data_IF_833830529143
#
_entry.id   IF_833830529143
#
_cell.length_a   1.000
_cell.length_b   1.000
_cell.length_c   1.000
_cell.angle_alpha   90.00
_cell.angle_beta   90.00
_cell.angle_gamma   90.00
#
_symmetry.space_group_name_H-M   'P 1'
#
loop_
_entity.id
_entity.type
_entity.pdbx_description
1 polymer ?
#
# COMPACT_ATOMS: atom_id res chain seq x y z
N UNK A 1 -30.43 34.21 -37.68
CA UNK A 1 -31.37 33.46 -36.87
C UNK A 1 -31.28 33.45 -35.29
N UNK A 2 -32.38 33.78 -34.56
CA UNK A 2 -31.29 33.54 -33.29
C UNK A 2 -31.39 32.32 -32.30
N UNK A 3 -30.24 32.53 -32.31
CA UNK A 3 -29.70 31.09 -32.06
C UNK A 3 -30.48 30.15 -30.84
N UNK A 4 -30.70 29.39 -30.68
CA UNK A 4 -32.20 28.70 -29.88
C UNK A 4 -31.40 28.01 -28.66
N UNK A 5 -31.48 28.80 -27.29
CA UNK A 5 -31.22 28.28 -26.31
C UNK A 5 -31.86 26.91 -25.89
N UNK A 6 -30.61 26.25 -25.50
CA UNK A 6 -31.31 24.82 -24.86
C UNK A 6 -31.13 25.10 -23.48
N UNK A 7 -32.13 24.48 -23.06
CA UNK A 7 -32.87 24.78 -21.62
C UNK A 7 -31.89 24.55 -20.30
N UNK A 8 -31.95 25.92 -19.72
CA UNK A 8 -31.16 26.21 -18.86
C UNK A 8 -30.78 27.32 -18.56
N UNK A 9 -30.67 28.27 -17.24
CA UNK A 9 -30.91 29.22 -17.15
C UNK A 9 -29.89 30.43 -16.53
N UNK A 10 -28.77 29.67 -16.55
CA UNK A 10 -27.48 30.81 -16.00
C UNK A 10 -26.59 31.02 -17.66
N UNK A 11 -26.99 32.36 -18.01
CA UNK A 11 -26.30 33.25 -18.14
C UNK A 11 -24.41 33.39 -18.24
N UNK A 12 -24.19 33.16 -16.57
CA UNK A 12 -23.13 33.37 -15.87
C UNK A 12 -22.54 32.30 -15.48
N UNK A 13 -22.65 30.86 -15.99
CA UNK A 13 -21.70 30.44 -15.71
C UNK A 13 -20.22 30.48 -16.30
N UNK A 14 -19.88 30.57 -15.52
CA UNK A 14 -17.87 30.40 -15.77
C UNK A 14 -17.03 28.80 -16.27
N UNK A 15 -16.69 29.33 -16.87
CA UNK A 15 -16.01 28.34 -17.50
C UNK A 15 -15.48 27.36 -16.87
N UNK A 16 -14.90 27.40 -15.83
CA UNK A 16 -15.14 26.74 -14.28
C UNK A 16 -15.91 25.91 -13.66
N UNK A 17 -17.29 26.15 -14.07
CA UNK A 17 -18.59 25.49 -13.38
C UNK A 17 -19.37 25.34 -14.20
N UNK A 18 -19.39 23.36 -14.39
CA UNK A 18 -19.90 22.54 -15.41
C UNK A 18 -21.51 22.43 -14.77
N UNK A 19 -21.82 23.15 -14.12
CA UNK A 19 -23.57 23.36 -13.46
C UNK A 19 -24.45 23.99 -14.11
N UNK A 20 -23.52 25.48 -15.21
CA UNK A 20 -24.42 25.94 -16.69
C UNK A 20 -24.75 24.96 -17.17
N UNK A 21 -26.14 25.46 -18.24
CA UNK A 21 -25.90 25.16 -19.18
C UNK A 21 -25.49 26.15 -20.71
N UNK A 22 -24.92 25.61 -21.32
CA UNK A 22 -23.76 25.96 -22.34
C UNK A 22 -24.49 25.79 -23.92
N UNK A 23 -24.51 26.82 -24.29
CA UNK A 23 -24.98 27.13 -26.07
C UNK A 23 -24.47 26.65 -26.66
N UNK A 24 -24.40 25.61 -27.65
CA UNK A 24 -23.36 24.67 -28.61
C UNK A 24 -22.00 25.22 -29.06
N UNK A 25 -22.21 26.78 -29.11
CA UNK A 25 -20.94 27.65 -30.00
C UNK A 25 -19.81 27.59 -28.29
N UNK A 26 -20.31 27.87 -27.09
CA UNK A 26 -19.87 28.11 -26.29
C UNK A 26 -18.82 26.61 -25.70
N UNK A 27 -19.57 25.78 -25.98
CA UNK A 27 -19.19 24.26 -26.16
C UNK A 27 -18.37 23.90 -26.74
N UNK A 28 -18.25 24.54 -27.87
CA UNK A 28 -17.34 24.27 -28.76
C UNK A 28 -16.15 24.89 -28.77
N UNK A 29 -16.03 26.64 -28.08
CA UNK A 29 -15.37 27.31 -27.84
C UNK A 29 -14.16 26.60 -26.58
N UNK A 30 -14.95 26.10 -25.28
CA UNK A 30 -14.74 25.31 -24.16
C UNK A 30 -13.97 24.26 -24.84
N UNK A 31 -14.54 23.38 -25.61
CA UNK A 31 -13.77 22.08 -26.15
C UNK A 31 -12.21 22.54 -26.81
N UNK A 32 -12.55 23.34 -27.61
CA UNK A 32 -11.27 23.76 -28.74
C UNK A 32 -10.24 24.28 -27.86
N UNK A 33 -10.68 25.06 -27.03
CA UNK A 33 -9.47 26.01 -25.64
C UNK A 33 -9.12 25.14 -24.83
N UNK A 34 -9.33 23.94 -24.48
CA UNK A 34 -8.95 22.84 -23.59
C UNK A 34 -9.60 23.37 -22.38
N UNK A 35 -10.46 23.62 -22.20
CA UNK A 35 -11.14 24.22 -20.75
C UNK A 35 -12.69 23.44 -20.76
N UNK A 36 -13.07 22.30 -21.46
CA UNK A 36 -13.91 21.24 -21.83
C UNK A 36 -13.40 20.55 -20.61
N UNK A 37 -14.02 20.66 -19.24
CA UNK A 37 -13.41 19.06 -18.38
C UNK A 37 -14.52 18.42 -18.60
N UNK A 38 -14.35 17.03 -19.09
CA UNK A 38 -15.93 16.10 -19.73
C UNK A 38 -16.32 15.62 -18.20
N UNK A 39 -17.66 15.33 -18.02
CA UNK A 39 -18.24 14.68 -17.06
C UNK A 39 -17.27 13.95 -16.52
N UNK A 40 -17.69 14.29 -14.51
CA UNK A 40 -16.45 13.75 -13.35
C UNK A 40 -17.58 12.81 -12.64
N UNK A 41 -16.33 11.96 -12.43
CA UNK A 41 -17.39 11.45 -11.32
C UNK A 41 -16.44 10.95 -10.00
N UNK A 42 -16.94 10.77 -8.54
CA UNK A 42 -16.26 10.52 -7.78
C UNK A 42 -15.79 9.33 -7.22
N UNK A 43 -14.30 9.28 -7.23
CA UNK A 43 -13.61 8.13 -7.12
C UNK A 43 -12.58 8.17 -6.09
N UNK A 44 -13.57 7.38 -5.26
CA UNK A 44 -12.41 7.21 -3.30
C UNK A 44 -11.24 5.88 -3.96
N UNK A 45 -10.12 6.05 -3.22
CA UNK A 45 -8.99 5.19 -3.65
C UNK A 45 -8.15 5.04 -2.37
N UNK A 46 -7.86 3.73 -2.55
CA UNK A 46 -6.59 3.28 -1.38
C UNK A 46 -5.30 2.73 -2.16
N UNK A 47 -4.16 2.99 -2.25
CA UNK A 47 -3.16 2.29 -2.82
C UNK A 47 -2.17 2.18 -1.53
N UNK A 48 -2.06 0.95 -1.78
CA UNK A 48 -0.61 0.35 -1.05
C UNK A 48 0.33 -0.71 -1.46
N UNK A 49 1.57 0.34 -0.94
CA UNK A 49 2.70 -0.67 -1.61
C UNK A 49 3.13 -1.29 -1.03
N UNK A 50 3.84 -2.22 -1.57
CA UNK A 50 4.77 -3.49 -1.03
C UNK A 50 5.60 -2.98 -0.06
N UNK A 51 5.32 -4.18 0.65
CA UNK A 51 6.26 -4.13 2.65
C UNK A 51 7.41 -4.56 2.19
N UNK A 52 7.95 -4.62 2.69
CA UNK A 52 10.00 -4.73 2.94
C UNK A 52 9.88 -6.13 3.51
N UNK A 53 10.80 -6.64 3.10
CA UNK A 53 11.43 -8.45 3.40
C UNK A 53 12.16 -8.38 4.65
N UNK A 54 11.80 -9.26 5.68
CA UNK A 54 12.64 -9.45 7.01
C UNK A 54 13.99 -10.30 6.61
N UNK A 55 15.39 -9.19 7.31
CA UNK A 55 16.91 -9.97 7.40
C UNK A 55 16.31 -11.16 8.13
N UNK A 56 18.06 -11.92 8.08
CA UNK A 56 18.44 -12.98 8.38
C UNK A 56 18.74 -13.29 9.36
N UNK A 57 19.43 -14.47 10.22
CA UNK A 57 20.29 -14.63 11.25
C UNK A 57 19.74 -13.71 12.45
N UNK A 58 18.77 -14.04 12.95
CA UNK A 58 18.35 -12.75 14.29
C UNK A 58 17.83 -11.52 13.53
N UNK A 59 17.42 -11.57 12.58
CA UNK A 59 17.03 -10.37 11.71
C UNK A 59 15.88 -9.15 12.00
N UNK A 60 15.69 -8.27 11.81
CA UNK A 60 15.01 -7.24 11.62
C UNK A 60 14.05 -7.94 11.12
N UNK A 61 12.26 -7.23 11.57
CA UNK A 61 11.64 -7.66 10.58
C UNK A 61 11.37 -6.27 9.66
N UNK A 62 10.69 -6.67 8.37
CA UNK A 62 10.58 -5.70 7.08
C UNK A 62 9.26 -4.26 7.65
N UNK A 63 9.83 -3.14 7.01
CA UNK A 63 8.35 -2.10 7.33
C UNK A 63 7.50 -2.61 6.44
N UNK A 64 6.20 -2.00 6.41
CA UNK A 64 5.22 -2.20 5.55
C UNK A 64 4.74 -0.75 4.66
N UNK A 65 4.39 -1.25 3.38
CA UNK A 65 4.68 -0.18 2.69
C UNK A 65 3.49 0.81 2.75
N UNK A 66 3.55 1.94 2.29
CA UNK A 66 2.55 3.30 2.09
C UNK A 66 1.39 2.98 2.61
N UNK A 67 0.61 3.31 2.91
CA UNK A 67 -0.95 3.48 2.81
C UNK A 67 -1.46 5.11 2.44
N UNK A 68 -1.83 5.06 1.47
CA UNK A 68 -2.62 6.12 0.88
C UNK A 68 -4.02 6.33 0.76
N UNK A 69 -5.01 6.60 1.03
CA UNK A 69 -6.34 6.81 1.25
C UNK A 69 -7.10 8.21 0.63
N UNK A 70 -7.57 8.31 -0.74
CA UNK A 70 -8.35 9.63 -0.13
C UNK A 70 -9.43 9.30 -1.49
N UNK A 71 -9.73 10.48 -2.12
CA UNK A 71 -10.90 10.99 -3.19
C UNK A 71 -10.28 11.63 -4.22
N UNK A 72 -10.59 11.71 -5.44
CA UNK A 72 -10.69 12.63 -6.82
C UNK A 72 -11.49 12.25 -7.35
N UNK A 73 -11.60 13.37 -8.34
CA UNK A 73 -12.86 13.02 -9.37
C UNK A 73 -12.27 12.88 -10.73
N UNK A 74 -12.72 11.73 -11.53
CA UNK A 74 -12.31 11.33 -12.58
C UNK A 74 -12.92 11.79 -13.73
N UNK A 75 -12.50 12.15 -14.89
CA UNK A 75 -13.04 12.89 -16.07
C UNK A 75 -13.31 11.21 -16.93
N UNK A 76 -14.84 11.38 -16.98
CA UNK A 76 -15.26 10.22 -17.88
C UNK A 76 -14.84 10.08 -18.92
N UNK A 77 -14.20 8.80 -19.73
CA UNK A 77 -13.07 8.50 -21.09
C UNK A 77 -11.59 8.72 -21.01
N UNK A 78 -11.64 9.31 -20.06
CA UNK A 78 -9.53 9.24 -19.82
C UNK A 78 -9.30 8.18 -18.85
N UNK A 79 -7.45 7.77 -19.47
CA UNK A 79 -7.15 7.14 -19.39
C UNK A 79 -6.36 7.15 -17.60
N UNK A 80 -6.76 6.32 -17.21
CA UNK A 80 -5.44 6.78 -15.55
C UNK A 80 -4.62 5.40 -15.35
N UNK A 81 -3.61 5.70 -15.20
CA UNK A 81 -2.48 4.42 -14.90
C UNK A 81 -2.31 4.16 -13.38
N UNK A 82 -2.15 2.80 -13.44
CA UNK A 82 -2.44 2.00 -12.24
C UNK A 82 -1.44 0.88 -12.21
N UNK A 83 -0.51 0.85 -11.28
CA UNK A 83 0.20 -0.37 -10.85
C UNK A 83 0.74 -0.87 -9.45
N UNK A 84 0.66 -2.09 -9.03
CA UNK A 84 0.89 -2.93 -8.43
C UNK A 84 2.21 -3.16 -8.06
N UNK A 85 2.65 -2.78 -7.13
CA UNK A 85 4.35 -3.10 -6.14
C UNK A 85 4.05 -4.44 -5.64
N UNK A 86 5.50 -5.20 -5.97
CA UNK A 86 5.23 -6.57 -5.21
C UNK A 86 6.09 -6.60 -3.78
N UNK A 87 5.74 -7.39 -2.55
CA UNK A 87 6.54 -7.31 -1.65
C UNK A 87 8.21 -7.41 -1.36
N UNK A 88 9.24 -7.22 -0.92
CA UNK A 88 10.49 -6.79 -1.12
C UNK A 88 10.97 -8.53 -1.04
N UNK A 89 12.16 -8.83 -1.32
CA UNK A 89 12.61 -10.58 -1.26
C UNK A 89 13.36 -10.49 0.27
N UNK A 90 12.65 -12.04 0.47
CA UNK A 90 13.86 -12.35 2.13
C UNK A 90 14.68 -12.26 1.92
N UNK A 91 15.46 -11.61 2.59
CA UNK A 91 17.27 -11.26 2.73
C UNK A 91 17.78 -11.94 3.18
N UNK A 92 19.09 -11.76 2.62
CA UNK A 92 20.40 -12.28 2.98
C UNK A 92 20.97 -11.36 4.32
N UNK A 93 22.17 -10.40 4.06
CA UNK A 93 22.24 -9.28 4.86
C UNK A 93 21.54 -8.20 5.31
N UNK A 94 20.56 -8.16 4.43
CA UNK A 94 19.02 -7.42 4.65
C UNK A 94 17.82 -7.49 3.64
N UNK A 95 17.19 -7.82 4.15
CA UNK A 95 15.79 -8.00 3.57
C UNK A 95 15.74 -6.94 2.21
N UNK A 96 14.85 -7.46 1.17
CA UNK A 96 14.63 -6.68 0.06
C UNK A 96 13.59 -5.82 0.21
N UNK A 97 13.86 -4.15 -0.56
CA UNK A 97 12.62 -3.48 -0.42
C UNK A 97 11.60 -3.56 -1.35
N UNK A 98 10.32 -3.45 -0.49
CA UNK A 98 8.98 -3.66 -1.54
C UNK A 98 9.15 -2.34 -3.08
N UNK A 99 8.08 -2.85 -3.74
CA UNK A 99 7.98 -1.58 -4.80
C UNK A 99 6.51 -0.70 -4.51
N UNK A 100 6.89 -0.16 -5.26
CA UNK A 100 5.64 0.81 -5.25
C UNK A 100 4.31 0.58 -5.64
N UNK A 101 3.23 1.38 -5.08
CA UNK A 101 1.87 1.43 -6.42
C UNK A 101 1.45 2.34 -6.73
N UNK A 102 1.33 2.36 -7.72
CA UNK A 102 0.37 3.96 -7.86
C UNK A 102 -0.98 3.70 -8.31
N UNK A 103 -1.93 5.12 -8.62
CA UNK A 103 -3.18 5.22 -9.03
C UNK A 103 -2.72 6.67 -9.86
N UNK A 104 -2.72 6.74 -10.79
CA UNK A 104 -2.70 8.17 -11.48
C UNK A 104 -0.99 8.90 -10.88
N UNK A 105 -1.48 9.78 -11.08
CA UNK A 105 -0.26 10.58 -10.07
C UNK A 105 -0.15 10.64 -8.33
N UNK A 106 -0.44 9.60 -7.91
CA UNK A 106 -0.90 9.10 -6.54
C UNK A 106 0.06 8.00 -5.97
N UNK A 107 1.00 8.10 -5.71
CA UNK A 107 1.92 7.15 -5.37
C UNK A 107 2.13 6.62 -4.34
N UNK A 108 2.05 5.48 -3.73
CA UNK A 108 2.77 5.37 -2.35
C UNK A 108 3.79 4.62 -2.32
N UNK A 109 4.70 4.88 -1.49
CA UNK A 109 6.26 4.67 -1.24
C UNK A 109 6.50 2.99 -0.45
N UNK A 110 7.26 2.43 -0.78
CA UNK A 110 7.17 1.04 -0.66
C UNK A 110 8.13 1.06 0.71
N UNK A 111 7.93 -0.37 1.57
CA UNK A 111 8.75 -0.74 2.90
C UNK A 111 9.59 -0.63 2.81
N UNK A 112 11.01 -0.74 3.52
CA UNK A 112 12.22 -0.88 3.41
C UNK A 112 13.04 -2.40 4.30
N UNK A 113 13.55 -3.15 3.84
CA UNK A 113 13.49 -4.61 4.72
C UNK A 113 14.34 -4.52 5.89
N UNK A 114 14.22 -5.23 6.69
CA UNK A 114 15.04 -5.38 7.70
C UNK A 114 16.17 -6.08 8.33
N UNK A 115 17.25 -5.24 8.90
CA UNK A 115 18.38 -5.93 8.92
C UNK A 115 18.94 -6.81 9.51
N UNK A 116 19.77 -7.91 8.88
CA UNK A 116 20.87 -8.97 9.84
C UNK A 116 21.27 -8.18 11.05
N UNK A 117 21.80 -9.29 12.33
CA UNK A 117 22.18 -8.94 13.55
C UNK A 117 23.76 -8.25 13.55
N UNK A 118 24.47 -8.42 12.67
CA UNK A 118 26.26 -7.79 11.95
C UNK A 118 25.93 -7.03 11.26
N UNK A 119 24.87 -6.43 10.30
CA UNK A 119 24.79 -5.73 9.45
C UNK A 119 25.50 -4.50 10.70
N UNK A 120 26.42 -3.88 9.98
CA UNK A 120 27.25 -2.27 10.52
C UNK A 120 26.54 -1.33 10.88
N UNK A 121 26.48 -0.83 11.93
CA UNK A 121 25.00 0.25 12.82
C UNK A 121 24.12 -0.40 13.20
N UNK A 122 23.70 -1.69 12.45
CA UNK A 122 21.79 -1.33 12.46
C UNK A 122 21.51 -2.85 13.44
N UNK A 123 22.36 -3.68 13.87
CA UNK A 123 22.17 -4.75 14.54
C UNK A 123 21.20 -5.27 14.55
N UNK A 124 20.17 -6.11 13.73
CA UNK A 124 19.30 -6.55 13.30
C UNK A 124 17.90 -5.40 13.47
N UNK A 125 18.19 -4.25 13.21
CA UNK A 125 17.41 -3.35 12.85
C UNK A 125 15.76 -3.54 12.50
N UNK A 126 14.65 -3.10 12.80
CA UNK A 126 13.43 -3.42 11.67
C UNK A 126 13.74 -2.60 10.33
N UNK A 127 13.36 -2.86 9.54
CA UNK A 127 13.03 -2.17 8.47
C UNK A 127 12.10 -0.82 8.27
N UNK A 128 12.06 0.16 8.13
CA UNK A 128 11.02 1.48 8.14
C UNK A 128 9.96 1.05 7.29
N UNK A 129 8.83 1.60 7.74
CA UNK A 129 7.55 2.00 6.60
C UNK A 129 7.87 2.96 5.39
N UNK A 130 7.13 2.63 4.44
CA UNK A 130 6.78 3.61 3.21
C UNK A 130 5.85 4.83 3.43
N UNK A 131 5.34 5.03 4.70
CA UNK A 131 4.73 6.35 5.73
C UNK A 131 5.64 6.80 6.40
N UNK A 132 7.18 6.31 6.55
CA UNK A 132 8.21 7.33 7.36
C UNK A 132 8.12 6.77 8.50
N UNK A 133 7.17 5.88 9.04
CA UNK A 133 7.44 4.84 10.71
C UNK A 133 8.79 4.53 10.39
N UNK A 134 9.56 4.49 11.72
CA UNK A 134 10.81 3.92 11.82
C UNK A 134 10.58 2.44 12.45
N UNK A 135 11.51 1.65 11.97
CA UNK A 135 11.30 -0.12 12.69
C UNK A 135 12.14 0.28 13.92
N UNK A 136 12.10 -0.80 14.58
CA UNK A 136 12.33 -1.02 16.04
C UNK A 136 14.27 -0.87 16.12
N UNK A 137 14.61 -0.63 17.58
CA UNK A 137 15.94 -1.17 17.39
C UNK A 137 16.61 -2.82 17.61
N UNK A 138 17.36 -3.54 16.88
CA UNK A 138 17.86 -4.33 17.80
C UNK A 138 18.88 -4.51 18.29
N UNK A 139 18.66 -5.92 19.19
CA UNK A 139 19.92 -5.98 20.31
C UNK A 139 21.47 -7.12 20.13
N UNK A 140 21.78 -7.40 20.91
CA UNK A 140 22.99 -8.57 20.52
C UNK A 140 22.46 -9.88 20.30
N UNK A 141 21.38 -10.38 20.25
CA UNK A 141 21.00 -11.71 19.80
C UNK A 141 19.54 -11.68 19.39
N UNK A 142 18.67 -10.45 18.92
CA UNK A 142 17.49 -10.68 19.07
C UNK A 142 17.22 -9.37 17.62
N UNK A 143 16.39 -9.68 16.68
CA UNK A 143 15.83 -8.27 16.49
C UNK A 143 14.88 -7.67 16.39
N UNK A 144 15.00 -6.16 15.74
CA UNK A 144 13.63 -5.22 16.32
C UNK A 144 12.49 -5.37 15.03
N UNK A 145 11.27 -5.26 15.37
CA UNK A 145 10.01 -4.91 15.09
C UNK A 145 10.01 -4.28 13.51
N UNK A 146 9.69 -4.14 12.56
CA UNK A 146 9.24 -3.57 11.33
C UNK A 146 8.14 -2.14 11.61
N UNK A 147 8.62 -0.98 10.92
CA UNK A 147 7.53 -0.12 11.05
C UNK A 147 6.14 -0.16 10.04
N UNK A 148 4.98 -0.25 10.48
CA UNK A 148 3.75 -0.38 9.85
C UNK A 148 3.78 1.39 9.51
N UNK A 149 2.38 1.37 8.87
CA UNK A 149 1.81 2.37 8.24
C UNK A 149 1.11 3.40 9.18
N UNK A 150 0.49 3.11 10.53
CA UNK A 150 0.16 3.56 11.69
C UNK A 150 1.07 4.21 12.73
N UNK A 151 1.74 3.05 13.16
CA UNK A 151 3.18 2.66 13.79
C UNK A 151 4.76 2.60 13.91
N UNK A 152 5.67 3.23 15.12
CA UNK A 152 7.01 2.69 14.74
C UNK A 152 6.75 1.26 15.33
N UNK A 153 8.07 0.20 14.67
CA UNK A 153 7.95 -1.10 14.91
C UNK A 153 8.54 -0.72 16.61
N UNK A 154 8.23 -1.85 17.54
CA UNK A 154 8.86 -1.80 18.76
C UNK A 154 10.58 -2.31 18.95
N UNK A 155 11.34 -2.29 19.74
CA UNK A 155 12.66 -2.43 19.75
C UNK A 155 12.95 -3.69 20.43
N UNK A 156 13.73 -4.14 20.67
CA UNK A 156 14.08 -5.65 21.30
C UNK A 156 13.64 -5.38 22.96
N UNK A 157 13.51 -6.36 23.95
CA UNK A 157 13.29 -6.57 25.27
C UNK A 157 14.18 -7.12 25.47
N UNK A 158 15.68 -6.86 25.79
CA UNK A 158 16.70 -7.96 26.27
C UNK A 158 16.91 -8.27 27.81
N UNK A 159 16.07 -7.51 28.83
CA UNK A 159 15.86 -8.25 29.99
C UNK A 159 14.89 -9.40 29.67
N UNK A 160 13.61 -9.73 28.83
CA UNK A 160 13.45 -11.03 28.92
C UNK A 160 13.68 -11.62 27.80
N UNK A 161 14.75 -11.24 26.93
CA UNK A 161 14.96 -11.99 25.93
C UNK A 161 13.52 -12.29 24.31
N UNK A 162 13.70 -11.03 24.68
CA UNK A 162 12.30 -11.09 23.25
C UNK A 162 12.49 -9.64 22.12
N UNK A 163 12.56 -10.49 21.20
CA UNK A 163 12.38 -9.60 19.81
C UNK A 163 11.04 -8.37 19.50
N UNK A 164 11.40 -7.65 18.39
CA UNK A 164 10.24 -6.18 18.63
C UNK A 164 9.45 -6.84 17.69
N UNK A 165 8.00 -6.46 18.08
CA UNK A 165 6.52 -6.98 17.40
C UNK A 165 7.05 -5.54 16.40
N UNK A 166 6.05 -5.80 14.96
CA UNK A 166 5.47 -5.13 14.17
C UNK A 166 4.91 -3.81 14.42
N UNK A 167 4.90 -2.70 13.86
CA UNK A 167 4.12 -1.87 14.07
C UNK A 167 2.83 -2.28 13.84
N UNK A 168 1.58 -1.36 13.88
CA UNK A 168 0.63 -0.99 13.69
C UNK A 168 0.61 -0.89 12.51
N UNK A 169 -0.57 -0.97 11.52
CA UNK A 169 -0.72 -0.98 9.89
C UNK A 169 -1.96 -0.04 10.14
N UNK A 170 -2.59 0.63 8.90
CA UNK A 170 -3.70 1.54 8.69
C UNK A 170 -5.01 0.70 8.25
N UNK A 171 -5.85 1.24 9.03
CA UNK A 171 -7.17 0.83 8.23
C UNK A 171 -8.40 1.47 7.28
N UNK A 172 -8.62 1.18 6.61
CA UNK A 172 -9.87 1.32 5.44
C UNK A 172 -10.88 0.38 5.96
N UNK A 173 -12.35 1.20 5.56
CA UNK A 173 -13.63 0.58 5.05
C UNK A 173 -13.82 0.58 3.47
N UNK A 174 -13.14 0.87 2.79
CA UNK A 174 -13.38 1.34 1.42
C UNK A 174 -13.71 -0.11 0.49
N UNK A 175 -13.81 -1.13 1.43
CA UNK A 175 -14.36 -2.53 0.73
C UNK A 175 -15.50 -2.85 1.05
N UNK A 176 -16.12 -2.17 1.95
CA UNK A 176 -17.41 -2.46 2.65
C UNK A 176 -17.27 -3.19 4.36
N UNK A 177 -15.81 -3.67 4.67
CA UNK A 177 -15.68 -4.12 5.63
C UNK A 177 -14.38 -3.39 6.26
N UNK A 178 -14.29 -3.07 7.82
CA UNK A 178 -12.48 -2.68 8.28
C UNK A 178 -11.67 -3.80 7.63
N UNK A 179 -11.01 -3.39 7.04
CA UNK A 179 -9.62 -4.33 6.87
C UNK A 179 -8.15 -3.11 6.86
N UNK A 180 -6.87 -4.47 7.93
CA UNK A 180 -5.65 -3.42 8.10
C UNK A 180 -5.02 -4.07 7.07
N UNK A 181 -4.41 -2.61 7.08
CA UNK A 181 -3.42 -2.78 5.58
C UNK A 181 -1.49 -2.23 6.26
N UNK A 182 -0.67 -2.47 5.59
CA UNK A 182 0.87 -2.19 5.93
C UNK A 182 1.34 -2.48 7.50
N UNK A 183 0.68 -2.94 7.91
CA UNK A 183 1.42 -3.81 9.50
C UNK A 183 3.21 -4.02 9.18
N UNK A 184 4.13 -3.62 10.14
CA UNK A 184 5.33 -4.11 10.11
C UNK A 184 5.50 -5.74 10.74
N UNK A 185 6.54 -6.49 9.98
CA UNK A 185 7.11 -7.35 10.27
C UNK A 185 7.47 -7.31 12.11
N UNK A 186 7.44 -9.00 12.76
CA UNK A 186 8.24 -8.95 13.63
C UNK A 186 10.03 -9.38 13.62
N UNK A 187 10.55 -8.93 14.41
CA UNK A 187 12.18 -9.52 14.79
C UNK A 187 12.60 -10.99 14.84
N UNK A 188 13.44 -11.47 14.31
CA UNK A 188 13.62 -12.75 15.04
C UNK A 188 14.19 -13.23 16.10
N UNK A 189 14.18 -14.13 16.58
CA UNK A 189 15.02 -14.21 18.06
C UNK A 189 15.85 -15.37 17.86
N UNK A 190 16.87 -15.84 19.02
CA UNK A 190 17.82 -16.87 18.80
C UNK A 190 16.76 -18.29 19.37
N UNK A 191 17.42 -19.17 19.77
CA UNK A 191 17.07 -20.70 20.87
C UNK A 191 15.57 -19.99 21.56
N UNK A 192 15.35 -19.45 21.76
CA UNK A 192 14.13 -18.74 22.65
C UNK A 192 13.01 -18.94 22.02
N UNK A 193 11.72 -18.65 22.68
CA UNK A 193 10.36 -18.44 22.11
C UNK A 193 9.86 -16.96 22.32
N UNK A 194 10.86 -15.77 22.34
CA UNK A 194 10.73 -14.58 22.26
C UNK A 194 10.66 -14.07 21.20
N UNK A 195 10.14 -14.66 19.55
CA UNK A 195 9.99 -13.92 18.49
C UNK A 195 9.21 -13.01 18.82
N UNK A 196 9.49 -11.71 17.55
CA UNK A 196 8.68 -10.72 17.16
C UNK A 196 7.50 -11.09 16.66
N UNK A 197 6.17 -10.94 17.14
CA UNK A 197 4.82 -10.94 16.27
C UNK A 197 4.74 -9.89 15.29
N UNK A 198 4.40 -9.92 14.13
CA UNK A 198 3.92 -9.09 12.53
C UNK A 198 2.84 -8.36 12.95
N UNK A 199 2.09 -7.19 12.68
CA UNK A 199 1.33 -6.68 13.36
C UNK A 199 0.42 -6.21 11.70
N UNK A 200 -0.99 -6.41 11.71
CA UNK A 200 -2.04 -6.01 10.52
C UNK A 200 -1.41 -6.48 9.34
N UNK A 201 -1.03 -7.72 9.12
CA UNK A 201 -0.65 -8.36 7.59
C UNK A 201 1.13 -8.45 7.60
N UNK A 202 1.73 -7.85 9.03
CA UNK A 202 3.19 -8.27 8.71
C UNK A 202 3.31 -9.86 8.87
N UNK A 203 4.44 -10.59 8.74
CA UNK A 203 4.49 -11.80 9.25
C UNK A 203 5.45 -11.94 10.76
N UNK A 204 5.36 -12.93 11.25
CA UNK A 204 6.10 -13.01 12.39
C UNK A 204 7.36 -13.61 12.21
N UNK A 205 8.38 -13.20 13.00
CA UNK A 205 9.66 -13.53 13.05
C UNK A 205 9.79 -14.97 13.72
N UNK A 206 11.23 -15.43 13.04
CA UNK A 206 11.40 -16.92 13.11
C UNK A 206 11.96 -17.01 14.57
N UNK A 207 12.12 -18.27 15.05
CA UNK A 207 12.41 -18.71 16.55
C UNK A 207 13.02 -19.99 16.43
N UNK A 208 13.67 -20.47 17.69
CA UNK A 208 14.17 -21.85 17.24
C UNK A 208 14.99 -22.57 16.37
N UNK A 209 15.57 -21.49 15.55
CA UNK A 209 15.99 -21.80 13.97
C UNK A 209 15.21 -22.01 13.13
N UNK A 210 14.32 -21.47 12.55
CA UNK A 210 13.03 -21.39 12.07
C UNK A 210 13.16 -20.21 11.47
N UNK A 211 12.79 -20.29 9.84
CA UNK A 211 12.46 -18.74 9.21
C UNK A 211 11.21 -18.11 10.04
N UNK A 212 11.33 -16.32 9.04
CA UNK A 212 10.55 -15.65 9.54
C UNK A 212 9.00 -16.24 8.46
N UNK A 213 7.97 -15.57 8.62
CA UNK A 213 6.82 -15.63 8.27
C UNK A 213 6.69 -14.71 6.82
N UNK A 214 6.00 -14.66 6.18
CA UNK A 214 6.02 -13.68 4.62
C UNK A 214 4.92 -12.90 5.39
N UNK A 215 4.87 -11.69 5.28
CA UNK A 215 3.77 -10.60 4.84
C UNK A 215 2.88 -10.91 4.11
N UNK A 216 1.30 -10.51 4.52
CA UNK A 216 0.44 -11.10 3.85
C UNK A 216 0.02 -10.29 2.28
N UNK A 217 -0.35 -11.52 1.11
CA UNK A 217 -0.06 -10.82 0.07
C UNK A 217 -1.34 -9.68 0.16
N UNK A 218 -0.89 -8.47 -0.72
CA UNK A 218 -2.50 -7.48 -0.83
C UNK A 218 -2.61 -7.00 0.16
N UNK A 219 -1.76 -6.31 0.82
CA UNK A 219 -2.01 -5.99 2.30
C UNK A 219 -0.49 -5.15 2.79
N UNK A 220 0.52 -5.27 1.73
CA UNK A 220 1.37 -4.27 1.91
C UNK A 220 2.36 -4.72 3.56
N UNK A 221 2.39 -5.78 3.71
CA UNK A 221 2.79 -5.80 5.25
C UNK A 221 4.18 -6.17 5.38
N UNK A 222 5.04 -6.12 6.20
CA UNK A 222 6.52 -6.76 6.08
C UNK A 222 6.58 -7.60 6.37
N UNK A 223 7.81 -8.74 5.86
CA UNK A 223 7.93 -9.99 6.27
C UNK A 223 8.73 -10.16 7.98
N UNK A 224 8.57 -11.12 8.15
CA UNK A 224 9.12 -11.68 9.56
C UNK A 224 11.11 -11.37 9.42
N UNK A 225 11.55 -11.32 10.20
CA UNK A 225 12.90 -11.94 10.48
C UNK A 225 13.27 -13.39 10.71
N UNK A 226 14.12 -13.73 10.42
CA UNK A 226 15.14 -14.96 10.60
C UNK A 226 15.52 -15.01 11.87
N UNK A 227 15.61 -16.54 12.41
CA UNK A 227 15.85 -16.58 13.70
C UNK A 227 17.74 -17.35 13.55
N UNK A 228 18.29 -17.63 14.63
CA UNK A 228 19.24 -18.52 14.82
C UNK A 228 19.05 -19.75 15.86
N UNK A 229 18.80 -20.59 15.90
CA UNK A 229 19.58 -22.13 16.58
C UNK A 229 20.35 -23.32 16.08
N UNK A 230 21.38 -23.33 16.46
CA UNK A 230 22.49 -24.06 15.55
C UNK A 230 22.92 -24.04 14.17
N UNK A 231 21.88 -23.01 13.72
CA UNK A 231 21.98 -23.20 12.01
C UNK A 231 21.02 -21.47 12.09
N UNK A 232 21.77 -20.80 10.86
CA UNK A 232 21.06 -19.73 10.32
C UNK A 232 19.73 -19.69 10.04
N UNK A 233 18.25 -18.71 9.93
CA UNK A 233 17.14 -19.25 9.32
C UNK A 233 16.87 -17.86 8.22
N UNK A 234 16.69 -18.00 7.68
CA UNK A 234 16.07 -16.77 6.71
C UNK A 234 14.67 -15.95 7.24
N UNK A 235 14.68 -14.90 7.35
CA UNK A 235 13.82 -13.89 6.74
C UNK A 235 12.70 -13.96 5.80
N UNK A 236 11.48 -13.94 6.00
CA UNK A 236 10.90 -13.69 4.91
C UNK A 236 10.52 -12.77 3.92
N UNK A 237 10.34 -13.06 2.68
CA UNK A 237 9.50 -11.82 1.83
C UNK A 237 8.09 -10.79 2.19
N UNK A 238 8.07 -9.69 2.20
CA UNK A 238 6.76 -8.84 2.34
C UNK A 238 6.36 -9.24 1.53
N UNK A 239 4.78 -8.97 2.05
CA UNK A 239 3.59 -8.97 1.20
C UNK A 239 3.53 -7.60 0.04
N UNK A 240 2.90 -8.57 -1.23
CA UNK A 240 2.19 -7.49 -2.41
C UNK A 240 1.09 -6.38 -1.92
N UNK A 241 1.35 -5.26 -2.44
CA UNK A 241 0.39 -3.71 -2.05
C UNK A 241 -0.40 -4.28 -2.86
N UNK A 242 -1.60 -3.24 -2.92
CA UNK A 242 -2.85 -3.47 -3.44
C UNK A 242 -3.40 -1.80 -4.02
N UNK A 243 -4.30 -2.11 -5.04
CA UNK A 243 -4.80 -0.34 -5.23
C UNK A 243 -6.39 -1.06 -5.63
N UNK A 244 -7.32 -0.20 -4.50
CA UNK A 244 -8.54 -0.55 -4.34
C UNK A 244 -9.41 1.05 -4.84
N UNK A 245 -10.00 0.79 -5.74
CA UNK A 245 -11.33 2.05 -6.43
C UNK A 245 -12.98 1.64 -6.30
N UNK A 246 -12.82 2.46 -5.44
CA UNK A 246 -14.55 2.78 -4.87
C UNK A 246 -15.34 3.74 -5.76
N UNK A 247 -16.41 3.13 -7.07
CA UNK A 247 -17.00 4.47 -7.45
C UNK A 247 -18.71 4.39 -7.29
N UNK A 248 -19.38 5.14 -7.95
CA UNK A 248 -20.95 4.58 -8.12
C UNK A 248 -21.49 3.84 -9.25
N UNK A 249 -22.46 2.76 -8.79
CA UNK A 249 -22.44 1.40 -9.81
C UNK A 249 -22.81 1.62 -10.95
N UNK A 250 -23.39 3.04 -10.86
CA UNK A 250 -24.25 3.23 -12.26
C UNK A 250 -23.28 3.31 -13.49
N UNK A 251 -21.53 3.74 -12.88
CA UNK A 251 -20.74 3.47 -14.22
C UNK A 251 -19.78 2.48 -14.26
N UNK A 252 -19.28 2.07 -15.29
CA UNK A 252 -18.52 1.09 -15.68
C UNK A 252 -16.89 1.08 -15.45
N UNK A 253 -16.47 0.17 -15.19
CA UNK A 253 -14.91 0.65 -15.35
C UNK A 253 -14.25 -0.90 -16.50
N UNK A 254 -13.75 -0.20 -17.26
CA UNK A 254 -12.36 -0.73 -18.40
C UNK A 254 -11.37 -0.88 -17.59
N UNK A 255 -10.63 -1.94 -17.74
CA UNK A 255 -9.41 -2.43 -17.07
C UNK A 255 -8.26 -2.89 -18.15
N UNK A 256 -6.79 -2.50 -18.43
CA UNK A 256 -6.18 -2.75 -19.14
C UNK A 256 -5.74 -4.27 -18.78
N UNK A 257 -5.70 -5.31 -20.04
CA UNK A 257 -5.41 -6.71 -19.65
C UNK A 257 -4.11 -6.62 -18.81
N UNK A 258 -3.13 -5.73 -18.72
CA UNK A 258 -1.79 -6.18 -17.58
C UNK A 258 -2.54 -6.24 -16.05
N UNK A 259 -3.51 -5.36 -15.59
CA UNK A 259 -4.29 -5.83 -14.78
C UNK A 259 -4.46 -6.91 -14.11
N UNK A 260 -4.24 -7.34 -12.79
CA UNK A 260 -5.02 -8.83 -12.11
C UNK A 260 -6.11 -7.97 -11.18
N UNK A 261 -7.37 -8.25 -11.35
CA UNK A 261 -8.36 -7.43 -10.87
C UNK A 261 -10.02 -8.22 -10.12
N UNK A 262 -10.17 -7.83 -9.41
CA UNK A 262 -11.52 -8.52 -8.93
C UNK A 262 -12.84 -7.07 -8.80
N UNK A 263 -13.85 -7.12 -9.20
CA UNK A 263 -15.07 -5.96 -8.78
C UNK A 263 -16.13 -6.14 -8.22
N UNK A 264 -16.69 -6.03 -7.17
CA UNK A 264 -17.34 -6.56 -6.31
C UNK A 264 -18.89 -4.81 -6.04
N UNK A 265 -20.03 -5.30 -5.74
CA UNK A 265 -20.71 -4.00 -5.98
C UNK A 265 -21.28 -4.29 -4.41
N UNK A 266 -20.83 -2.87 -3.78
CA UNK A 266 -21.06 -2.67 -1.81
C UNK A 266 -22.49 -1.76 -1.95
N UNK A 267 -23.37 -1.48 -1.55
CA UNK A 267 -24.81 -1.12 -2.12
C UNK A 267 -24.73 -0.22 -3.32
N UNK A 268 -24.57 1.23 -3.37
CA UNK A 268 -24.86 2.22 -4.50
C UNK A 268 -23.27 2.39 -5.33
N UNK A 269 -22.33 1.41 -4.98
CA UNK A 269 -21.16 1.48 -5.33
C UNK A 269 -20.57 0.28 -5.73
N UNK A 270 -19.78 -0.08 -6.94
CA UNK A 270 -18.66 -0.71 -7.12
C UNK A 270 -17.53 -0.63 -6.34
N UNK A 271 -16.57 -1.81 -6.46
CA UNK A 271 -15.43 -1.65 -5.28
C UNK A 271 -14.23 -2.67 -6.48
N UNK A 272 -13.67 -1.99 -7.30
CA UNK A 272 -12.69 -2.71 -7.81
C UNK A 272 -11.11 -2.76 -7.21
N UNK A 273 -10.78 -3.68 -6.91
CA UNK A 273 -9.49 -4.57 -6.26
C UNK A 273 -8.81 -4.78 -7.02
N UNK A 274 -7.65 -4.04 -7.40
CA UNK A 274 -6.55 -4.26 -8.28
C UNK A 274 -5.52 -4.88 -7.46
N UNK A 275 -5.26 -6.54 -7.55
CA UNK A 275 -3.94 -6.83 -6.78
C UNK A 275 -2.19 -7.29 -7.70
N UNK A 276 -2.46 -6.91 -8.67
CA UNK A 276 -0.96 -7.23 -9.40
C UNK A 276 -1.17 -6.68 -10.87
N UNK A 277 -0.42 -6.06 -11.67
CA UNK A 277 0.12 -6.02 -12.68
C UNK A 277 0.38 -4.36 -12.62
N UNK A 278 0.71 -3.66 -14.28
CA UNK A 278 0.66 -2.63 -14.53
C UNK A 278 -0.37 -2.35 -15.77
N UNK A 279 -1.36 -1.23 -15.89
CA UNK A 279 -2.06 -0.75 -16.95
C UNK A 279 -2.73 0.18 -16.60
N UNK A 280 -3.94 0.29 -17.69
CA UNK A 280 -4.86 1.44 -17.35
C UNK A 280 -6.49 1.38 -16.98
N UNK A 281 -6.99 2.59 -16.59
CA UNK A 281 -7.65 2.12 -15.62
C UNK A 281 -9.15 3.48 -16.92
N UNK A 282 -10.17 2.75 -17.43
CA UNK A 282 -11.12 3.84 -18.02
C UNK A 282 -12.36 3.95 -17.45
N UNK A 283 -13.00 5.06 -17.13
CA UNK A 283 -14.58 4.75 -16.73
C UNK A 283 -16.14 5.56 -18.21
N UNK A 284 -16.97 4.35 -18.17
CA UNK A 284 -17.65 4.99 -19.24
C UNK A 284 -19.18 4.88 -18.48
#
# INVERSE_FOLDING_TARGET
MPARKFIGVDKNASLSDSTGIWIMQEQYAAAVGDRWRGPTLPVEYLVVAGGGGGGYDQGGGGGGGEFLSSSTDAIIGNSYSVSVGGGGSAGGTKGGTGVSSAFDNFSASPGTGGHHINYPGFKGRGGNSGSGRTGGSGGADIGGGGGGAGQTGNGVNEATNKAGNGGAGASSSITGSVVTYSGGGGGGNRCTTGQGIGADGGGNGGYNGGAGSPGAANRGGGGGGGSWCGGIANGAAGGSGVVILRYPDYYTITLGAGLVNTTTTDGDYKVTRITGGTGNVTWM
#
